data_IF_028905787775
#
_entry.id   IF_028905787775
#
_cell.length_a   1.000
_cell.length_b   1.000
_cell.length_c   1.000
_cell.angle_alpha   90.00
_cell.angle_beta   90.00
_cell.angle_gamma   90.00
#
_symmetry.space_group_name_H-M   'P 1'
#
loop_
_entity.id
_entity.type
_entity.pdbx_description
1 polymer ?
#
# COMPACT_ATOMS: atom_id res chain seq x y z
N UNK A 1 26.78 -46.82 -63.66
CA UNK A 1 26.92 -46.61 -64.64
C UNK A 1 26.20 -44.87 -64.45
N UNK A 2 26.82 -43.95 -64.85
CA UNK A 2 26.79 -42.64 -65.35
C UNK A 2 26.27 -41.60 -64.14
N UNK A 3 26.35 -40.49 -64.52
CA UNK A 3 27.42 -39.27 -64.62
C UNK A 3 26.90 -38.12 -63.89
N UNK A 4 28.05 -37.45 -63.54
CA UNK A 4 28.06 -35.93 -63.49
C UNK A 4 27.31 -35.19 -63.49
N UNK A 5 26.79 -33.72 -62.68
CA UNK A 5 26.88 -32.59 -63.31
C UNK A 5 27.57 -31.87 -62.56
N UNK A 6 28.71 -31.34 -62.31
CA UNK A 6 29.28 -29.79 -61.50
C UNK A 6 27.85 -28.76 -62.18
N UNK A 7 27.59 -27.68 -60.66
CA UNK A 7 27.55 -26.12 -61.20
C UNK A 7 27.62 -25.24 -60.08
N UNK A 8 28.79 -24.86 -60.42
CA UNK A 8 29.40 -23.56 -59.62
C UNK A 8 28.58 -22.33 -60.17
N UNK A 9 28.42 -21.74 -58.86
CA UNK A 9 28.23 -20.45 -59.15
C UNK A 9 28.24 -19.28 -57.90
N UNK A 10 29.47 -18.19 -58.12
CA UNK A 10 29.65 -17.37 -57.80
C UNK A 10 29.41 -16.60 -56.66
N UNK A 11 30.28 -16.22 -56.03
CA UNK A 11 30.07 -15.26 -54.66
C UNK A 11 29.90 -13.67 -55.31
N UNK A 12 28.82 -12.90 -55.16
CA UNK A 12 29.23 -11.60 -54.95
C UNK A 12 28.89 -11.18 -53.28
N UNK A 13 30.25 -10.73 -53.40
CA UNK A 13 30.38 -9.73 -52.45
C UNK A 13 30.23 -8.58 -52.56
N UNK A 14 28.83 -8.05 -52.03
CA UNK A 14 28.17 -6.42 -51.82
C UNK A 14 28.78 -5.86 -50.46
N UNK A 15 29.58 -4.94 -50.53
CA UNK A 15 30.04 -4.17 -49.24
C UNK A 15 28.94 -3.27 -49.39
N UNK A 16 28.57 -2.78 -48.40
CA UNK A 16 27.57 -1.61 -48.34
C UNK A 16 28.03 -1.32 -46.96
N UNK A 17 29.27 -0.47 -47.33
CA UNK A 17 29.34 0.78 -46.32
C UNK A 17 28.36 2.22 -45.96
N UNK A 18 27.26 1.48 -45.13
CA UNK A 18 26.69 2.56 -44.84
C UNK A 18 27.58 3.10 -43.44
N UNK A 19 27.86 4.74 -42.93
CA UNK A 19 28.41 5.27 -42.05
C UNK A 19 26.86 6.07 -41.67
N UNK A 20 26.24 5.57 -40.76
CA UNK A 20 24.80 6.49 -40.10
C UNK A 20 25.18 6.55 -38.66
N UNK A 21 25.61 7.40 -38.20
CA UNK A 21 25.64 8.02 -36.59
C UNK A 21 23.97 7.65 -36.49
N UNK A 22 23.32 6.32 -35.85
CA UNK A 22 22.39 5.56 -35.26
C UNK A 22 22.94 5.69 -33.70
N UNK A 23 23.04 7.12 -33.38
CA UNK A 23 22.75 7.43 -31.42
C UNK A 23 21.40 6.01 -31.18
N UNK A 24 21.27 4.93 -30.96
CA UNK A 24 20.77 4.27 -30.54
C UNK A 24 20.81 4.90 -28.91
N UNK A 25 19.61 5.60 -28.52
CA UNK A 25 19.15 5.67 -27.56
C UNK A 25 18.87 4.31 -26.84
N UNK A 26 19.67 3.67 -25.68
CA UNK A 26 19.04 2.46 -24.87
C UNK A 26 17.52 2.51 -24.87
N UNK A 27 16.60 1.39 -25.47
CA UNK A 27 15.17 1.52 -25.06
C UNK A 27 15.45 2.25 -23.64
N UNK A 28 14.37 2.80 -23.16
CA UNK A 28 14.50 3.68 -21.71
C UNK A 28 13.63 1.85 -21.20
N UNK A 29 14.07 1.56 -20.29
CA UNK A 29 14.26 0.51 -19.10
C UNK A 29 12.28 0.75 -18.65
N UNK A 30 11.91 -0.34 -19.45
CA UNK A 30 10.26 -0.26 -19.51
C UNK A 30 10.45 -0.01 -17.60
N UNK A 31 9.53 1.10 -17.34
CA UNK A 31 9.36 1.08 -15.88
C UNK A 31 9.00 0.17 -15.00
N UNK A 32 9.96 -0.67 -14.66
CA UNK A 32 9.68 -2.10 -13.96
C UNK A 32 8.11 -1.44 -12.72
N UNK A 33 7.43 -2.44 -12.17
CA UNK A 33 6.47 -2.46 -11.53
C UNK A 33 7.27 -2.64 -10.28
N UNK A 34 7.92 -1.48 -9.82
CA UNK A 34 8.32 -1.74 -8.49
C UNK A 34 7.74 -1.81 -7.23
N UNK A 35 7.98 -2.88 -6.46
CA UNK A 35 7.22 -3.29 -5.37
C UNK A 35 8.06 -3.23 -4.19
N UNK A 36 7.36 -2.07 -3.15
CA UNK A 36 8.40 -2.24 -1.97
C UNK A 36 8.40 -3.32 -1.14
N UNK A 37 9.55 -3.59 -1.26
CA UNK A 37 10.08 -5.33 -0.18
C UNK A 37 10.53 -5.31 0.96
N UNK A 38 11.04 -3.99 1.46
CA UNK A 38 11.65 -3.37 3.25
C UNK A 38 11.22 -2.08 3.27
N UNK A 39 10.63 -1.89 4.62
CA UNK A 39 10.77 -0.70 5.30
C UNK A 39 11.79 -0.67 6.23
N UNK A 40 12.88 0.23 6.29
CA UNK A 40 13.85 0.61 8.08
C UNK A 40 13.30 1.61 8.37
N UNK A 41 12.25 1.77 9.57
CA UNK A 41 11.90 3.14 10.75
C UNK A 41 12.92 3.04 11.28
N UNK A 42 13.31 4.53 11.37
CA UNK A 42 14.21 4.69 12.87
C UNK A 42 13.93 5.67 13.72
N UNK A 43 13.38 5.45 14.54
CA UNK A 43 12.91 6.21 15.98
C UNK A 43 13.66 6.91 16.40
N UNK A 44 13.59 8.10 16.93
CA UNK A 44 14.77 8.81 17.65
C UNK A 44 14.69 8.47 19.40
N UNK A 45 13.96 7.22 19.85
CA UNK A 45 13.39 7.29 20.95
C UNK A 45 13.93 5.47 21.33
N UNK A 46 13.23 4.86 19.79
CA UNK A 46 13.06 3.15 20.37
C UNK A 46 14.07 2.89 19.64
N UNK A 47 14.48 3.21 18.87
CA UNK A 47 16.01 2.51 17.95
C UNK A 47 15.11 2.46 16.24
N UNK A 48 15.57 1.70 15.65
CA UNK A 48 15.25 0.76 14.21
C UNK A 48 14.37 -0.47 14.37
N UNK A 49 12.86 -0.14 13.26
CA UNK A 49 12.41 -1.29 13.21
C UNK A 49 11.94 -1.46 11.65
N UNK A 50 12.16 -2.70 11.73
CA UNK A 50 12.33 -3.26 9.80
C UNK A 50 10.95 -3.94 9.59
N UNK A 51 10.24 -3.69 8.46
CA UNK A 51 8.74 -4.09 8.13
C UNK A 51 9.51 -4.82 6.96
N UNK A 52 9.28 -6.11 6.40
CA UNK A 52 9.71 -6.66 4.92
C UNK A 52 8.06 -7.35 4.69
N UNK A 53 7.85 -7.29 3.35
CA UNK A 53 6.71 -7.23 2.37
C UNK A 53 6.93 -8.06 1.25
N UNK A 54 6.37 -9.48 1.16
CA UNK A 54 5.91 -10.44 0.70
C UNK A 54 5.06 -10.52 -0.63
N UNK A 55 5.42 -11.07 -1.37
CA UNK A 55 4.21 -10.37 -2.65
C UNK A 55 4.17 -11.63 -3.49
N UNK A 56 3.12 -12.26 -3.96
CA UNK A 56 2.64 -12.81 -5.44
C UNK A 56 2.37 -12.13 -6.66
N UNK A 57 3.01 -12.06 -7.15
CA UNK A 57 3.11 -10.78 -8.32
C UNK A 57 3.08 -9.63 -7.84
N UNK A 58 1.83 -8.76 -8.26
CA UNK A 58 2.03 -7.69 -7.43
C UNK A 58 1.04 -7.47 -6.86
N UNK A 59 0.23 -9.00 -6.14
CA UNK A 59 -0.48 -9.05 -4.79
C UNK A 59 0.50 -9.34 -3.41
N UNK A 60 0.19 -7.88 -2.67
CA UNK A 60 0.74 -8.28 -1.34
C UNK A 60 0.15 -9.56 -0.79
N UNK A 61 0.83 -10.21 -0.44
CA UNK A 61 0.88 -11.57 0.68
C UNK A 61 0.89 -11.65 2.22
N UNK A 62 2.07 -11.16 2.47
CA UNK A 62 2.25 -10.53 4.18
C UNK A 62 2.67 -9.38 4.16
N UNK A 63 3.04 -8.56 5.41
CA UNK A 63 3.57 -7.87 6.17
C UNK A 63 3.82 -8.48 7.66
N UNK A 64 5.36 -8.42 7.32
CA UNK A 64 5.91 -8.44 8.50
C UNK A 64 6.57 -7.59 9.42
N UNK A 65 6.49 -6.83 10.82
CA UNK A 65 6.51 -5.95 11.32
C UNK A 65 7.52 -6.66 12.45
N UNK A 66 8.70 -6.12 12.69
CA UNK A 66 9.99 -6.50 13.63
C UNK A 66 9.97 -7.78 13.81
N UNK A 67 9.82 -8.50 13.04
CA UNK A 67 9.37 -9.90 13.44
C UNK A 67 8.62 -10.21 14.65
N UNK A 68 7.67 -9.19 15.29
CA UNK A 68 6.72 -9.61 16.30
C UNK A 68 5.17 -9.78 15.66
N UNK A 69 4.92 -9.27 14.65
CA UNK A 69 3.47 -9.16 14.25
C UNK A 69 3.72 -9.27 12.35
N UNK A 70 2.33 -9.92 12.14
CA UNK A 70 2.32 -10.73 10.49
C UNK A 70 0.64 -10.40 10.35
N UNK A 71 1.02 -9.53 9.32
CA UNK A 71 -0.52 -9.42 8.78
C UNK A 71 -0.79 -10.40 6.80
N UNK A 72 -1.80 -11.27 6.94
CA UNK A 72 -1.59 -11.93 5.82
C UNK A 72 -2.94 -11.78 5.17
N UNK A 73 -2.57 -11.38 3.88
CA UNK A 73 -3.72 -10.86 2.74
C UNK A 73 -4.11 -12.13 2.08
N UNK A 74 -5.32 -12.14 1.90
CA UNK A 74 -6.15 -13.09 0.95
C UNK A 74 -6.92 -12.10 0.39
N UNK A 75 -6.71 -12.72 -1.24
CA UNK A 75 -7.22 -12.30 -2.16
C UNK A 75 -8.57 -12.79 -3.11
N UNK A 76 -10.07 -12.33 -3.78
CA UNK A 76 -10.79 -12.65 -4.49
C UNK A 76 -11.06 -12.22 -5.71
N UNK A 77 -10.20 -12.09 -6.87
CA UNK A 77 -9.79 -11.58 -7.96
C UNK A 77 -8.45 -10.89 -7.64
N UNK A 78 -8.73 -9.73 -7.71
CA UNK A 78 -8.01 -8.77 -7.76
C UNK A 78 -8.02 -7.89 -6.64
N UNK A 79 -9.34 -7.89 -5.43
CA UNK A 79 -9.58 -7.41 -4.44
C UNK A 79 -9.29 -8.31 -2.77
N UNK A 80 -8.70 -7.26 -2.21
CA UNK A 80 -8.38 -7.72 -0.77
C UNK A 80 -9.76 -8.19 -0.05
N UNK A 81 -9.75 -9.77 0.35
CA UNK A 81 -10.96 -9.80 0.80
C UNK A 81 -11.06 -10.17 2.45
N UNK A 82 -9.75 -10.32 2.90
CA UNK A 82 -9.57 -10.51 4.15
C UNK A 82 -7.98 -10.14 4.33
N UNK A 83 -7.60 -9.71 6.02
CA UNK A 83 -6.40 -9.65 6.31
C UNK A 83 -6.62 -9.73 7.96
N UNK A 84 -6.18 -11.26 8.16
CA UNK A 84 -5.44 -11.84 9.30
C UNK A 84 -4.20 -11.48 10.23
N UNK A 85 -4.26 -10.74 11.06
CA UNK A 85 -2.86 -10.23 11.97
C UNK A 85 -2.70 -10.96 13.39
N UNK A 86 -1.52 -11.14 13.69
CA UNK A 86 -0.89 -12.35 14.07
C UNK A 86 0.14 -11.30 15.07
N UNK A 87 0.26 -11.70 16.23
CA UNK A 87 1.56 -11.51 17.00
C UNK A 87 2.25 -12.96 16.92
N UNK A 88 3.38 -12.62 16.77
CA UNK A 88 4.59 -13.72 16.84
C UNK A 88 5.67 -13.65 18.00
N UNK A 89 5.59 -14.59 18.26
CA UNK A 89 6.23 -14.68 19.76
C UNK A 89 7.62 -15.51 19.16
N UNK A 90 8.84 -15.63 20.16
CA UNK A 90 10.22 -16.16 20.02
C UNK A 90 10.11 -16.13 18.33
N UNK A 91 10.54 -14.99 17.30
CA UNK A 91 10.74 -15.66 16.07
C UNK A 91 11.93 -16.07 15.43
N UNK A 92 11.86 -16.45 14.83
CA UNK A 92 13.14 -17.37 14.51
C UNK A 92 13.58 -18.24 15.03
N UNK A 93 12.76 -19.25 16.46
CA UNK A 93 13.50 -19.84 16.83
C UNK A 93 12.51 -21.10 16.65
N UNK A 94 13.07 -22.31 17.36
CA UNK A 94 11.75 -23.76 17.16
C UNK A 94 10.75 -23.51 17.83
N UNK A 95 10.40 -22.81 18.66
CA UNK A 95 9.93 -22.70 19.63
C UNK A 95 8.76 -21.06 19.37
N UNK A 96 8.79 -20.91 18.31
CA UNK A 96 7.90 -20.05 17.56
C UNK A 96 6.43 -20.34 17.79
N UNK A 97 5.47 -18.94 18.19
CA UNK A 97 4.38 -19.19 18.27
C UNK A 97 3.35 -17.86 17.64
N UNK A 98 2.52 -18.19 16.68
CA UNK A 98 1.77 -17.36 16.73
C UNK A 98 0.03 -16.91 16.72
N UNK A 99 -0.14 -16.07 17.09
CA UNK A 99 -1.63 -15.79 18.01
C UNK A 99 -2.35 -14.93 16.84
N UNK A 100 -3.54 -15.36 16.57
CA UNK A 100 -4.13 -14.52 16.05
C UNK A 100 -4.98 -13.23 16.71
N UNK A 101 -4.69 -11.91 16.25
CA UNK A 101 -5.35 -10.69 17.24
C UNK A 101 -6.23 -10.70 16.74
N UNK A 102 -6.62 -10.52 15.07
CA UNK A 102 -7.71 -10.22 15.06
C UNK A 102 -8.02 -10.18 13.44
N UNK A 103 -9.19 -10.50 12.56
CA UNK A 103 -9.60 -10.44 10.93
C UNK A 103 -10.30 -9.38 10.74
N UNK A 104 -9.87 -8.60 9.33
CA UNK A 104 -10.20 -7.64 8.87
C UNK A 104 -10.86 -8.34 7.75
N UNK A 105 -12.36 -8.22 7.45
CA UNK A 105 -13.34 -8.57 6.32
C UNK A 105 -13.21 -7.18 5.59
N UNK A 106 -13.64 -7.21 3.97
CA UNK A 106 -13.85 -6.46 3.49
C UNK A 106 -15.02 -6.82 2.25
N UNK A 107 -15.96 -6.29 2.33
CA UNK A 107 -17.03 -6.28 0.76
C UNK A 107 -16.98 -5.46 -0.17
N UNK A 108 -17.25 -5.70 -1.18
CA UNK A 108 -17.29 -5.07 -2.08
C UNK A 108 -18.77 -4.93 -3.35
N UNK A 109 -18.93 -3.64 -4.14
CA UNK A 109 -19.93 -3.76 -4.62
C UNK A 109 -19.73 -4.49 -6.00
N UNK A 110 -20.32 -4.44 -7.05
CA UNK A 110 -19.99 -4.57 -8.19
C UNK A 110 -19.19 -3.92 -9.06
N UNK A 111 -19.15 -2.59 -8.51
CA UNK A 111 -18.24 -1.35 -9.21
C UNK A 111 -16.67 -1.76 -8.47
N UNK A 112 -16.55 -2.76 -7.57
CA UNK A 112 -14.85 -2.94 -6.89
C UNK A 112 -14.94 -1.89 -6.05
N UNK A 113 -15.78 -0.64 -5.59
CA UNK A 113 -16.16 -0.24 -4.61
C UNK A 113 -16.15 -1.20 -2.93
N UNK A 114 -15.21 -0.76 -2.15
CA UNK A 114 -15.69 -1.36 -0.24
C UNK A 114 -16.98 -0.25 0.05
N UNK A 115 -17.46 -1.37 0.17
CA UNK A 115 -19.16 -0.66 1.08
C UNK A 115 -18.71 -1.56 1.85
N UNK A 116 -18.38 -2.19 2.61
CA UNK A 116 -18.17 -2.83 3.63
C UNK A 116 -16.62 -3.18 4.52
N UNK A 117 -16.30 -3.22 5.82
CA UNK A 117 -15.04 -3.22 6.32
C UNK A 117 -15.32 -3.94 7.54
N UNK A 118 -15.02 -4.92 8.21
CA UNK A 118 -15.48 -5.47 8.94
C UNK A 118 -14.05 -6.18 10.50
N UNK A 119 -14.20 -5.81 11.42
CA UNK A 119 -12.82 -6.12 12.28
C UNK A 119 -13.89 -7.43 13.24
N UNK A 120 -12.94 -8.45 13.64
CA UNK A 120 -13.11 -9.38 14.63
C UNK A 120 -12.38 -9.84 15.13
N UNK A 121 -12.35 -10.29 16.87
CA UNK A 121 -11.12 -10.46 17.26
C UNK A 121 -11.72 -11.83 17.90
N UNK A 122 -10.39 -12.27 18.40
CA UNK A 122 -10.88 -14.25 18.80
C UNK A 122 -10.91 -13.65 19.87
N UNK A 123 -11.91 -15.19 20.51
CA UNK A 123 -12.71 -15.00 21.66
C UNK A 123 -13.52 -13.33 22.23
N UNK A 124 -13.41 -13.00 21.86
CA UNK A 124 -14.06 -11.38 21.53
C UNK A 124 -15.69 -11.51 21.62
N UNK A 125 -16.44 -11.41 21.69
CA UNK A 125 -17.65 -11.03 20.98
C UNK A 125 -18.24 -9.99 20.18
N UNK A 126 -17.46 -8.74 20.32
CA UNK A 126 -17.56 -7.40 19.58
C UNK A 126 -16.91 -7.94 18.15
N UNK A 127 -17.66 -7.20 17.61
CA UNK A 127 -17.29 -6.95 15.70
C UNK A 127 -17.13 -5.43 15.84
N UNK A 128 -16.65 -4.67 14.95
CA UNK A 128 -16.49 -3.65 14.23
C UNK A 128 -16.85 -3.50 13.13
N UNK A 129 -17.78 -2.76 12.88
CA UNK A 129 -18.38 -2.69 11.57
C UNK A 129 -18.33 -1.24 11.01
N UNK A 130 -17.40 -0.80 9.52
CA UNK A 130 -17.81 0.12 9.32
C UNK A 130 -18.50 0.06 7.79
N UNK A 131 -19.82 0.98 7.31
CA UNK A 131 -20.30 1.13 6.27
C UNK A 131 -20.13 1.85 5.25
N UNK A 132 -19.74 2.01 3.47
CA UNK A 132 -19.44 3.28 3.08
C UNK A 132 -20.71 3.34 1.72
N UNK A 133 -20.46 4.59 1.76
CA UNK A 133 -21.71 4.97 0.64
C UNK A 133 -21.19 6.06 -0.45
N UNK A 134 -20.78 5.77 -2.03
CA UNK A 134 -20.41 6.52 -2.59
C UNK A 134 -20.59 7.51 -3.16
N UNK A 135 -20.94 8.85 -3.17
CA UNK A 135 -21.48 9.46 -4.06
C UNK A 135 -20.25 10.51 -5.21
N UNK A 136 -20.05 10.26 -6.03
CA UNK A 136 -19.26 11.41 -7.02
C UNK A 136 -18.09 11.08 -6.26
N UNK A 137 -17.46 12.10 -5.80
CA UNK A 137 -16.08 12.52 -5.31
C UNK A 137 -16.56 12.67 -3.80
N UNK A 138 -17.49 11.64 -3.08
CA UNK A 138 -17.74 11.84 -1.76
C UNK A 138 -18.03 10.40 -1.30
N UNK A 139 -17.48 10.06 0.41
CA UNK A 139 -17.49 8.33 0.75
C UNK A 139 -18.02 8.77 2.10
N UNK A 140 -19.18 8.97 1.96
CA UNK A 140 -19.55 8.76 3.33
C UNK A 140 -19.51 7.16 4.15
N UNK A 141 -19.40 7.49 5.82
CA UNK A 141 -19.39 6.37 6.23
C UNK A 141 -20.24 6.53 7.63
N UNK A 142 -20.40 4.86 8.11
CA UNK A 142 -20.86 5.15 9.16
C UNK A 142 -20.21 4.00 10.41
N UNK A 143 -19.40 3.60 11.30
CA UNK A 143 -19.10 3.08 12.19
C UNK A 143 -19.86 2.36 13.44
N UNK A 144 -20.13 1.33 13.55
CA UNK A 144 -20.38 0.22 14.60
C UNK A 144 -19.96 -0.41 15.36
N UNK A 145 -20.53 -0.19 16.62
CA UNK A 145 -19.59 -1.80 17.17
C UNK A 145 -20.82 -2.70 17.76
N UNK A 146 -20.63 -3.40 17.41
CA UNK A 146 -21.56 -4.70 17.45
C UNK A 146 -21.63 -5.68 18.53
N UNK A 147 -22.64 -6.49 20.00
CA UNK A 147 -22.32 -7.20 20.79
C UNK A 147 -23.75 -7.92 20.30
N UNK A 148 -23.31 -9.33 20.35
CA UNK A 148 -24.13 -10.39 20.38
C UNK A 148 -25.51 -10.28 21.22
N UNK A 149 -26.85 -10.00 20.94
CA UNK A 149 -27.98 -9.66 21.18
C UNK A 149 -28.12 -8.29 21.66
N UNK A 150 -27.56 -7.26 21.47
CA UNK A 150 -27.58 -5.98 21.62
C UNK A 150 -28.16 -5.56 19.93
N UNK A 151 -28.87 -4.26 20.50
CA UNK A 151 -28.67 -3.24 19.27
C UNK A 151 -26.91 -2.57 19.36
N UNK A 152 -27.03 -2.78 17.98
CA UNK A 152 -25.23 -1.96 17.33
C UNK A 152 -25.62 -0.49 17.79
N UNK A 153 -23.85 -0.24 18.40
CA UNK A 153 -24.14 1.07 18.48
C UNK A 153 -23.18 1.91 17.81
N UNK A 154 -23.38 2.82 17.81
CA UNK A 154 -22.78 4.03 16.58
C UNK A 154 -21.87 4.41 16.96
N UNK A 155 -20.64 4.02 16.42
CA UNK A 155 -19.44 4.85 17.36
C UNK A 155 -19.11 6.18 16.42
N UNK A 156 -19.28 6.19 14.99
CA UNK A 156 -18.73 7.93 14.44
C UNK A 156 -19.49 7.27 12.89
N UNK A 157 -19.88 8.69 12.56
CA UNK A 157 -19.61 8.92 11.06
C UNK A 157 -19.35 9.99 10.29
N UNK A 158 -18.74 10.13 9.10
CA UNK A 158 -18.19 11.16 8.98
C UNK A 158 -18.44 11.31 6.99
N UNK A 159 -17.26 11.89 6.21
CA UNK A 159 -17.33 12.31 5.00
C UNK A 159 -15.74 12.20 4.40
N UNK A 160 -15.53 10.77 3.53
CA UNK A 160 -14.52 11.65 3.05
C UNK A 160 -14.86 11.89 1.63
N UNK A 161 -13.74 13.16 1.37
CA UNK A 161 -13.58 13.51 -0.07
C UNK A 161 -12.54 13.62 -0.99
N UNK A 162 -12.90 12.90 -2.23
CA UNK A 162 -11.77 12.45 -3.12
C UNK A 162 -11.47 13.64 -4.06
N UNK A 163 -10.08 14.02 -4.36
CA UNK A 163 -9.83 14.81 -5.13
C UNK A 163 -8.56 14.35 -6.54
N UNK A 164 -8.89 14.29 -7.43
CA UNK A 164 -7.72 14.01 -8.52
C UNK A 164 -7.09 12.30 -7.90
N UNK A 165 -8.17 11.26 -7.27
CA UNK A 165 -8.15 9.79 -7.42
C UNK A 165 -7.08 9.79 -5.67
N UNK A 166 -7.15 11.01 -4.97
CA UNK A 166 -6.37 11.16 -4.07
C UNK A 166 -7.80 11.28 -2.62
N UNK A 167 -7.60 11.14 -1.83
CA UNK A 167 -8.47 12.02 -0.63
C UNK A 167 -7.76 12.94 0.02
N UNK A 168 -8.70 14.09 0.09
CA UNK A 168 -8.24 15.47 0.17
C UNK A 168 -8.96 15.86 1.17
N UNK A 169 -9.68 15.58 2.09
CA UNK A 169 -10.13 15.55 3.41
C UNK A 169 -11.23 14.77 3.95
N UNK A 170 -10.78 14.15 5.16
CA UNK A 170 -11.61 13.79 6.02
C UNK A 170 -12.24 13.89 7.54
N UNK A 171 -14.08 14.14 7.50
CA UNK A 171 -14.57 14.35 8.29
C UNK A 171 -15.43 13.52 9.15
N UNK A 172 -15.08 13.67 10.65
CA UNK A 172 -15.52 12.50 11.38
C UNK A 172 -16.11 13.26 12.82
N UNK A 173 -17.41 12.92 12.57
CA UNK A 173 -18.60 13.14 13.54
C UNK A 173 -18.73 11.92 14.71
N UNK A 174 -18.52 11.94 15.91
CA UNK A 174 -18.36 11.12 17.01
C UNK A 174 -19.79 11.91 18.19
N UNK A 175 -20.17 11.57 19.29
CA UNK A 175 -21.01 11.56 19.83
C UNK A 175 -20.56 12.93 20.65
N UNK A 176 -19.04 13.10 20.99
CA UNK A 176 -19.11 14.43 21.77
C UNK A 176 -18.34 15.17 21.30
N UNK A 177 -17.42 14.63 20.47
CA UNK A 177 -16.62 15.14 19.48
C UNK A 177 -16.51 15.15 18.03
N UNK A 178 -16.03 16.00 16.92
CA UNK A 178 -15.50 16.33 15.66
C UNK A 178 -14.39 16.71 15.60
N UNK A 179 -14.20 16.17 14.53
CA UNK A 179 -12.74 16.88 13.33
C UNK A 179 -12.84 16.74 12.01
N UNK A 180 -11.64 17.61 11.44
CA UNK A 180 -11.73 17.37 9.98
C UNK A 180 -10.05 17.54 9.95
N UNK A 181 -9.73 16.67 9.03
CA UNK A 181 -8.15 16.63 8.58
C UNK A 181 -8.21 16.97 6.92
N UNK A 182 -7.24 17.54 6.58
CA UNK A 182 -7.24 17.88 5.07
C UNK A 182 -5.49 17.01 4.27
N UNK A 183 -5.76 17.05 3.14
CA UNK A 183 -4.48 16.00 3.27
C UNK A 183 -3.65 16.65 1.85
N UNK A 184 -2.48 16.50 1.57
CA UNK A 184 -1.85 17.29 0.60
C UNK A 184 -0.50 16.23 -0.28
N UNK A 185 -0.46 16.09 -0.96
CA UNK A 185 0.54 15.06 -1.59
C UNK A 185 1.32 15.99 -2.65
N UNK A 186 2.45 14.97 -2.72
CA UNK A 186 3.59 15.43 -3.46
C UNK A 186 3.01 14.74 -5.25
N UNK A 187 3.86 14.64 -6.35
CA UNK A 187 3.22 14.37 -7.54
C UNK A 187 4.01 12.61 -7.68
N UNK A 188 4.88 12.35 -6.85
CA UNK A 188 5.65 11.07 -6.71
C UNK A 188 4.74 9.95 -6.60
N UNK A 189 5.82 9.11 -7.14
CA UNK A 189 4.83 7.66 -6.85
C UNK A 189 4.62 7.19 -5.63
N UNK A 190 3.26 6.70 -5.37
CA UNK A 190 3.21 6.23 -3.66
C UNK A 190 4.01 4.66 -3.36
N UNK A 191 4.33 4.50 -2.24
CA UNK A 191 4.68 3.30 -2.29
C UNK A 191 4.09 2.08 -2.32
N UNK A 192 3.16 1.80 -2.39
CA UNK A 192 2.16 0.60 -2.62
C UNK A 192 1.01 1.30 -3.84
N UNK A 193 1.79 1.72 -4.88
CA UNK A 193 1.19 2.10 -6.11
C UNK A 193 0.71 0.68 -7.18
N UNK A 194 1.47 0.13 -7.16
CA UNK A 194 1.80 -1.12 -8.24
C UNK A 194 0.80 -2.21 -7.29
N UNK A 195 0.43 -2.41 -6.16
CA UNK A 195 0.33 -3.20 -5.17
C UNK A 195 -1.82 -3.49 -5.50
N UNK A 196 -1.84 -4.19 -6.03
CA UNK A 196 -2.76 -4.53 -6.42
C UNK A 196 -4.12 -4.68 -5.66
N UNK A 197 -5.16 -3.98 -5.57
CA UNK A 197 -6.45 -4.09 -4.55
C UNK A 197 -6.25 -3.06 -3.63
N UNK A 198 -4.77 -2.65 -3.28
CA UNK A 198 -4.36 -1.93 -1.92
C UNK A 198 -4.92 -0.29 -1.91
N UNK A 199 -5.11 0.02 -2.84
CA UNK A 199 -5.92 1.63 -3.25
C UNK A 199 -7.07 1.68 -2.48
N UNK A 200 -8.25 0.45 -2.41
CA UNK A 200 -9.40 0.05 -1.51
C UNK A 200 -9.20 0.33 -0.51
N UNK A 201 -8.33 -0.13 0.37
CA UNK A 201 -7.61 0.22 1.83
C UNK A 201 -7.72 1.58 2.36
N UNK A 202 -7.50 2.54 1.38
CA UNK A 202 -6.87 3.52 1.91
C UNK A 202 -8.10 4.13 2.88
N UNK A 203 -9.41 4.13 2.29
CA UNK A 203 -10.32 4.39 3.08
C UNK A 203 -10.83 4.03 4.65
N UNK A 204 -10.34 2.77 4.68
CA UNK A 204 -10.04 2.25 6.03
C UNK A 204 -9.22 2.70 7.13
N UNK A 205 -7.68 2.23 6.55
CA UNK A 205 -6.91 3.65 6.88
C UNK A 205 -6.97 4.86 7.65
N UNK A 206 -7.50 5.39 6.72
CA UNK A 206 -7.33 6.75 7.40
C UNK A 206 -8.69 7.03 8.68
N UNK A 207 -9.57 6.00 8.53
CA UNK A 207 -10.55 6.40 9.43
C UNK A 207 -9.90 5.68 10.61
N UNK A 208 -9.11 4.52 10.76
CA UNK A 208 -8.66 3.60 11.81
C UNK A 208 -7.73 4.87 12.56
N UNK A 209 -6.90 5.16 11.90
CA UNK A 209 -5.86 6.41 12.83
C UNK A 209 -6.55 7.69 12.96
N UNK A 210 -7.62 8.04 12.74
CA UNK A 210 -8.67 9.30 13.28
C UNK A 210 -7.98 10.27 12.79
N UNK A 211 -7.38 10.24 11.80
CA UNK A 211 -7.07 10.80 10.71
C UNK A 211 -5.24 11.47 10.56
N UNK A 212 -4.99 10.95 11.85
CA UNK A 212 -3.36 10.70 12.01
C UNK A 212 -2.59 9.77 11.52
N UNK A 213 -1.51 10.16 10.88
CA UNK A 213 -0.49 9.41 9.52
C UNK A 213 0.87 8.81 10.66
N UNK A 214 0.40 8.78 11.81
CA UNK A 214 1.51 8.51 12.62
C UNK A 214 1.58 7.30 13.37
N UNK A 215 2.26 6.81 12.77
CA UNK A 215 2.77 5.04 13.28
C UNK A 215 2.76 4.20 12.73
N UNK A 216 3.64 3.34 11.98
CA UNK A 216 3.82 2.44 10.70
C UNK A 216 3.59 2.54 9.67
N UNK A 217 4.54 1.63 8.75
CA UNK A 217 4.53 1.28 7.34
C UNK A 217 3.33 1.69 6.12
N UNK A 218 1.81 1.50 6.87
CA UNK A 218 1.07 1.46 6.09
C UNK A 218 0.62 2.99 5.90
N UNK A 219 1.21 4.21 6.27
CA UNK A 219 0.55 5.18 6.53
C UNK A 219 1.26 7.16 5.65
N UNK A 220 2.54 6.03 5.68
CA UNK A 220 3.32 7.43 4.46
C UNK A 220 3.04 7.56 3.05
N UNK A 221 2.01 6.66 2.58
CA UNK A 221 1.51 6.70 0.88
C UNK A 221 0.65 7.27 1.23
N UNK A 222 -0.02 7.93 -0.16
CA UNK A 222 -1.52 8.18 -0.64
C UNK A 222 -1.74 6.57 -1.53
N UNK A 223 -2.90 6.69 -2.70
CA UNK A 223 -3.75 6.03 -3.34
C UNK A 223 -2.17 5.86 -4.29
N UNK A 224 -2.24 7.17 -5.06
CA UNK A 224 -1.30 7.36 -6.55
C UNK A 224 -0.41 7.93 -6.01
N UNK A 225 -0.09 8.78 -5.01
CA UNK A 225 1.39 9.82 -4.57
C UNK A 225 1.57 9.88 -2.96
N UNK A 226 2.44 10.49 -2.89
CA UNK A 226 3.36 10.32 -1.65
C UNK A 226 2.71 11.41 -0.53
N UNK A 227 2.06 11.00 0.86
CA UNK A 227 0.94 12.13 1.95
C UNK A 227 2.63 12.87 2.25
N UNK A 228 2.25 14.02 2.11
CA UNK A 228 3.18 15.13 2.56
C UNK A 228 2.91 16.14 3.70
N UNK A 229 1.58 15.82 4.07
CA UNK A 229 1.15 16.68 5.34
C UNK A 229 1.46 18.27 5.70
N UNK A 230 1.56 18.83 4.48
CA UNK A 230 2.43 20.36 4.63
C UNK A 230 3.55 20.91 5.19
N UNK A 231 3.84 19.92 4.60
CA UNK A 231 5.95 19.50 4.93
C UNK A 231 6.03 18.94 6.40
N UNK A 232 5.44 18.67 6.80
CA UNK A 232 5.84 17.59 8.20
C UNK A 232 6.72 16.65 7.50
N UNK A 233 6.11 15.50 6.23
CA UNK A 233 7.28 14.86 5.19
C UNK A 233 7.94 15.13 4.46
N UNK A 234 9.10 14.92 4.41
CA UNK A 234 9.96 15.10 3.34
C UNK A 234 11.03 14.01 3.01
N UNK A 235 10.53 13.44 1.40
CA UNK A 235 11.06 12.74 0.99
C UNK A 235 12.59 13.11 -0.02
N UNK A 236 12.77 11.46 -0.58
CA UNK A 236 13.90 11.57 -1.93
C UNK A 236 13.50 10.40 -2.34
N UNK A 237 13.79 10.31 -3.79
CA UNK A 237 13.22 9.68 -4.93
C UNK A 237 14.28 8.82 -5.61
N UNK A 238 13.95 7.65 -6.00
CA UNK A 238 14.67 7.24 -7.12
C UNK A 238 14.10 7.48 -8.55
N UNK A 239 15.06 7.49 -9.55
CA UNK A 239 15.09 7.44 -10.95
C UNK A 239 13.82 7.64 -11.10
N UNK A 240 12.96 5.95 -10.66
CA UNK A 240 11.43 6.25 -11.15
C UNK A 240 10.44 6.53 -10.31
N UNK A 241 10.52 7.75 -9.23
CA UNK A 241 9.91 8.48 -8.71
C UNK A 241 9.51 8.03 -7.64
N UNK A 242 10.22 6.68 -7.45
CA UNK A 242 9.59 6.01 -6.01
C UNK A 242 10.44 6.50 -4.70
N UNK A 243 9.63 6.46 -3.33
CA UNK A 243 10.80 7.19 -2.12
C UNK A 243 11.47 6.69 -2.03
N UNK A 244 12.98 6.19 -1.61
CA UNK A 244 14.21 6.11 -1.36
C UNK A 244 14.29 6.39 0.40
N UNK A 245 13.95 7.58 0.81
CA UNK A 245 13.88 8.01 2.13
C UNK A 245 12.54 8.73 2.42
N UNK A 246 12.25 8.96 3.75
CA UNK A 246 10.85 10.28 4.38
C UNK A 246 12.17 10.35 5.73
N UNK A 247 11.71 11.84 5.79
CA UNK A 247 11.47 12.08 7.38
C UNK A 247 10.43 12.89 7.59
N UNK A 248 9.94 12.46 8.71
CA UNK A 248 9.22 13.34 9.58
C UNK A 248 9.34 13.80 10.73
N UNK A 249 8.96 15.08 10.78
CA UNK A 249 9.71 16.63 11.83
C UNK A 249 7.95 16.60 12.11
N UNK A 250 8.32 17.30 13.57
CA UNK A 250 6.93 17.68 14.23
C UNK A 250 7.78 19.00 14.71
N UNK A 251 7.59 20.15 14.98
CA UNK A 251 8.17 21.48 15.57
C UNK A 251 9.59 21.51 15.56
N UNK A 252 9.81 21.30 14.33
CA UNK A 252 11.42 21.44 13.52
C UNK A 252 12.29 20.33 13.73
N UNK A 253 11.74 19.20 14.53
CA UNK A 253 12.61 18.10 15.06
C UNK A 253 12.01 16.90 14.46
N UNK A 254 13.17 15.80 14.02
CA UNK A 254 12.83 14.74 13.37
C UNK A 254 12.60 13.96 14.42
N UNK A 255 11.34 13.25 13.98
CA UNK A 255 10.50 12.32 15.11
C UNK A 255 11.30 10.92 14.38
N UNK A 256 10.89 10.70 13.04
CA UNK A 256 10.69 9.56 12.69
C UNK A 256 11.81 9.55 11.47
N UNK A 257 12.54 8.36 10.58
CA UNK A 257 12.92 9.05 9.41
C UNK A 257 12.99 7.19 8.69
N UNK A 258 12.90 7.36 7.36
CA UNK A 258 12.21 6.13 7.13
C UNK A 258 12.93 5.37 5.68
N UNK A 259 13.62 4.12 5.53
CA UNK A 259 14.52 3.99 4.04
C UNK A 259 13.30 3.09 3.46
N UNK A 260 13.30 3.08 2.25
CA UNK A 260 12.36 1.88 1.43
C UNK A 260 13.40 1.52 0.37
N UNK A 261 12.98 0.14 0.27
CA UNK A 261 13.69 -0.63 -0.52
C UNK A 261 13.13 -1.73 -1.34
N UNK A 262 13.47 -1.48 -3.01
CA UNK A 262 12.46 -2.02 -3.71
C UNK A 262 12.91 -3.44 -4.31
#
# INVERSE_FOLDING_TARGET
MKKHLYLFSAALVFLVSCSSDDSTTPPNPTSQNLLLSKTVEVDAFLGNFTTNYTYNGNKLVEINRYDEESDIYTYTGDLITKIEKFNVYLSGTPDEVTELVSTDLFEYNSNNQLIEFKTTIPNSQMERVTTYVYNNNTITFEQYENFPGNTPELLKTGTITMQDGEISTLQVVKTFDSFTANYTYDNKNSIFKNVIGYDKLMVTHIIGTQGSFTSGDTVLGGILHNFVNNGELDYTYNADDYPITAKQSFFGSVLHSYEFYY
#
